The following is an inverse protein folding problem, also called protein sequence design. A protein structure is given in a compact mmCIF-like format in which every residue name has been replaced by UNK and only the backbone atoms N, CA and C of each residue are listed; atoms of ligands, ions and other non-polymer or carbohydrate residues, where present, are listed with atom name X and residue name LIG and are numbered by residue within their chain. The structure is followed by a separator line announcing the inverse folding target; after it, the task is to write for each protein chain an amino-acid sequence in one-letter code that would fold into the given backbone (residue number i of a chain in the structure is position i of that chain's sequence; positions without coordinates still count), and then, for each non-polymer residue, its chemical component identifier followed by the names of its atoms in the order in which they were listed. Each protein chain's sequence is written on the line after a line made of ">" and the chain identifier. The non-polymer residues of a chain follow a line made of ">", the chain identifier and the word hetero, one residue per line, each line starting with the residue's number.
data_IF_974552381465
#
_entry.id   IF_974552381465
#
_cell.length_a   1.000
_cell.length_b   1.000
_cell.length_c   1.000
_cell.angle_alpha   90.00
_cell.angle_beta   90.00
_cell.angle_gamma   90.00
#
_symmetry.space_group_name_H-M   'P 1'
#
loop_
_entity.id
_entity.type
_entity.pdbx_description
1 polymer ?
#
# COMPACT_ATOMS: atom_id res chain seq x y z
N UNK A 1 6.18 -14.27 -3.52
CA UNK A 1 5.27 -12.84 -3.50
C UNK A 1 5.19 -12.59 -1.73
N UNK A 2 5.99 -11.96 -1.91
CA UNK A 2 5.88 -11.15 -0.37
C UNK A 2 4.72 -10.21 -0.25
N UNK A 3 4.04 -10.18 0.94
CA UNK A 3 3.39 -8.99 0.77
C UNK A 3 3.18 -7.83 1.94
N UNK A 4 3.13 -6.90 2.05
CA UNK A 4 3.78 -5.46 3.06
C UNK A 4 3.13 -6.09 3.77
N UNK A 5 1.36 -6.21 4.30
CA UNK A 5 1.05 -6.71 5.42
C UNK A 5 1.46 -7.65 5.91
N UNK A 6 2.46 -8.51 5.65
CA UNK A 6 3.31 -9.25 6.22
C UNK A 6 4.95 -9.08 6.51
N UNK A 7 5.49 -7.94 6.09
CA UNK A 7 6.80 -7.36 6.45
C UNK A 7 6.57 -6.80 7.67
N UNK A 8 7.47 -6.91 8.35
CA UNK A 8 7.88 -5.94 9.58
C UNK A 8 9.20 -4.84 9.33
N UNK A 9 9.22 -3.84 10.09
CA UNK A 9 10.47 -2.71 10.14
C UNK A 9 11.87 -3.40 10.07
N UNK A 10 11.74 -4.45 10.74
CA UNK A 10 13.04 -5.26 11.19
C UNK A 10 13.35 -6.24 9.57
N UNK A 11 12.19 -6.96 8.72
CA UNK A 11 12.80 -7.38 7.46
C UNK A 11 12.86 -6.47 6.47
N UNK A 12 12.47 -4.90 6.80
CA UNK A 12 12.80 -4.05 5.46
C UNK A 12 14.41 -3.84 6.14
N UNK A 13 14.33 -3.27 7.04
CA UNK A 13 16.11 -3.10 7.98
C UNK A 13 17.07 -4.26 7.31
N UNK A 14 16.64 -5.66 7.93
CA UNK A 14 17.37 -6.80 7.24
C UNK A 14 17.32 -7.13 6.14
N UNK A 15 16.54 -6.76 4.66
CA UNK A 15 16.72 -6.66 3.91
C UNK A 15 17.68 -5.67 3.06
N UNK A 16 17.48 -4.46 3.37
CA UNK A 16 18.14 -3.36 3.17
C UNK A 16 20.15 -3.41 3.52
N UNK A 17 20.10 -3.96 4.59
CA UNK A 17 21.06 -4.35 5.47
C UNK A 17 22.08 -5.53 4.37
N UNK A 18 21.22 -6.60 3.88
CA UNK A 18 22.45 -7.81 3.10
C UNK A 18 21.91 -7.08 1.66
N UNK A 19 21.85 -6.28 1.11
CA UNK A 19 21.49 -5.67 -0.44
C UNK A 19 22.50 -4.87 -0.07
N UNK A 20 22.95 -4.02 1.08
CA UNK A 20 24.33 -3.15 1.15
C UNK A 20 25.36 -3.92 1.31
N UNK A 21 25.51 -5.00 2.06
CA UNK A 21 26.68 -6.00 2.62
C UNK A 21 26.68 -6.54 1.02
N UNK A 22 26.24 -7.30 0.22
CA UNK A 22 26.59 -7.42 -1.09
C UNK A 22 26.83 -6.55 -2.31
N UNK A 23 26.73 -5.51 -2.52
CA UNK A 23 27.21 -4.28 -3.15
C UNK A 23 28.26 -3.77 -2.10
N UNK A 24 29.02 -3.93 -1.45
CA UNK A 24 29.76 -3.74 -0.33
C UNK A 24 30.47 -5.30 -1.00
N UNK A 25 30.62 -6.22 -0.46
CA UNK A 25 30.98 -7.41 -0.64
C UNK A 25 31.45 -7.09 -2.68
N UNK A 26 30.86 -7.15 -3.34
CA UNK A 26 31.09 -6.90 -4.92
C UNK A 26 31.54 -5.67 -5.25
N UNK A 27 31.72 -4.39 -4.73
CA UNK A 27 32.53 -3.57 -4.52
C UNK A 27 33.83 -3.90 -4.12
N UNK A 28 34.23 -4.47 -3.02
CA UNK A 28 35.38 -4.98 -2.71
C UNK A 28 36.31 -6.15 -3.54
N UNK A 29 35.48 -6.91 -4.48
CA UNK A 29 35.85 -7.88 -4.63
C UNK A 29 36.25 -7.38 -6.44
N UNK A 30 35.45 -6.20 -6.81
CA UNK A 30 36.09 -5.93 -8.45
C UNK A 30 36.46 -4.17 -8.11
N UNK A 31 36.88 -3.79 -7.03
CA UNK A 31 37.44 -2.89 -6.58
C UNK A 31 38.67 -2.78 -5.72
N UNK A 32 39.04 -4.44 -5.54
CA UNK A 32 40.14 -4.69 -6.13
C UNK A 32 40.95 -5.32 -5.05
N UNK A 33 42.01 -6.52 -5.04
CA UNK A 33 42.64 -7.30 -3.97
C UNK A 33 43.96 -6.50 -3.94
N UNK A 34 44.01 -5.45 -4.86
CA UNK A 34 45.74 -4.19 -4.73
C UNK A 34 45.13 -2.84 -4.87
N UNK A 35 43.84 -2.43 -5.20
CA UNK A 35 43.21 -1.18 -5.59
C UNK A 35 42.88 -0.17 -4.46
N UNK A 36 42.61 -0.87 -3.30
CA UNK A 36 42.15 -0.25 -1.49
C UNK A 36 44.27 0.26 -1.48
N UNK A 37 45.06 -0.82 -1.79
CA UNK A 37 46.72 -0.43 -1.92
C UNK A 37 47.22 0.74 -2.60
N UNK A 38 46.69 0.88 -3.54
CA UNK A 38 46.83 1.72 -4.32
C UNK A 38 46.29 3.58 -4.33
N UNK A 39 45.17 3.30 -3.48
CA UNK A 39 44.96 4.50 -2.79
C UNK A 39 44.87 4.77 -1.79
N UNK A 40 45.78 3.75 -1.16
CA UNK A 40 46.28 4.40 0.44
C UNK A 40 47.60 4.32 0.21
N UNK A 41 48.35 3.83 -0.54
CA UNK A 41 49.85 4.12 -0.53
C UNK A 41 50.36 3.06 0.31
N UNK A 42 50.33 1.90 0.22
CA UNK A 42 51.23 0.77 0.76
C UNK A 42 51.61 -0.06 0.15
N UNK A 43 52.85 -0.74 0.45
CA UNK A 43 53.88 -1.22 -0.84
C UNK A 43 53.28 -2.69 -1.58
N UNK A 44 53.01 -2.71 -2.56
CA UNK A 44 52.14 -3.56 -3.43
C UNK A 44 52.58 -4.97 -3.20
N UNK A 45 53.56 -5.11 -3.28
CA UNK A 45 54.42 -6.46 -3.04
C UNK A 45 53.82 -7.67 -2.46
N UNK A 46 53.51 -6.94 -1.01
CA UNK A 46 53.33 -8.13 0.58
C UNK A 46 51.75 -8.91 0.03
N UNK A 47 50.60 -8.40 -1.22
CA UNK A 47 49.36 -8.99 -1.04
C UNK A 47 49.22 -10.01 -2.05
N UNK A 48 48.86 -11.31 -1.39
CA UNK A 48 48.08 -12.55 -2.21
C UNK A 48 47.01 -12.58 -2.60
N UNK A 49 46.33 -12.81 -3.58
CA UNK A 49 45.17 -12.37 -3.55
C UNK A 49 44.51 -14.16 -3.57
N UNK A 50 42.69 -14.55 -3.86
CA UNK A 50 42.19 -15.16 -3.57
C UNK A 50 40.51 -15.21 -4.26
N UNK A 51 40.64 -16.05 -5.53
CA UNK A 51 39.41 -16.01 -5.93
C UNK A 51 38.04 -16.30 -4.87
N UNK A 52 37.18 -15.46 -4.76
CA UNK A 52 35.82 -15.36 -3.98
C UNK A 52 35.05 -16.52 -4.37
N UNK A 53 34.96 -17.60 -4.54
CA UNK A 53 33.42 -18.46 -4.58
C UNK A 53 32.53 -17.38 -3.59
N UNK A 54 31.65 -16.75 -3.96
CA UNK A 54 30.38 -16.80 -3.53
C UNK A 54 29.60 -18.14 -3.70
N UNK A 55 29.74 -19.16 -2.77
CA UNK A 55 28.63 -20.62 -3.05
C UNK A 55 27.82 -20.11 -2.45
N UNK A 56 27.37 -19.23 -2.09
CA UNK A 56 25.98 -18.14 -1.07
C UNK A 56 25.61 -19.13 0.05
N UNK A 57 26.86 -19.22 0.95
CA UNK A 57 26.98 -19.15 2.38
C UNK A 57 26.97 -17.83 3.18
N UNK A 58 25.64 -17.57 3.94
CA UNK A 58 25.75 -16.63 4.71
C UNK A 58 26.81 -16.12 5.64
N UNK A 59 27.74 -16.99 6.19
CA UNK A 59 28.65 -16.55 6.90
C UNK A 59 29.63 -15.36 6.60
N UNK A 60 30.21 -15.08 5.31
CA UNK A 60 31.15 -14.25 4.84
C UNK A 60 29.92 -13.23 4.82
N UNK A 61 29.32 -12.63 4.48
CA UNK A 61 27.81 -11.84 4.63
C UNK A 61 27.37 -11.30 5.90
N UNK A 62 27.24 -12.22 6.60
CA UNK A 62 26.93 -11.87 8.08
C UNK A 62 27.93 -11.19 9.03
N UNK A 63 29.65 -11.86 8.64
CA UNK A 63 30.85 -11.17 9.25
C UNK A 63 30.91 -9.86 9.03
N UNK A 64 30.91 -9.78 7.72
CA UNK A 64 31.02 -8.48 6.95
C UNK A 64 29.70 -7.19 6.94
N UNK A 65 28.27 -7.39 7.45
CA UNK A 65 27.66 -6.89 8.17
C UNK A 65 27.56 -6.56 9.55
N UNK A 66 28.24 -7.70 10.55
CA UNK A 66 28.55 -6.99 11.79
C UNK A 66 29.96 -6.38 12.04
N UNK A 67 30.54 -6.26 11.35
CA UNK A 67 32.15 -5.63 11.08
C UNK A 67 31.73 -3.99 10.45
N UNK A 68 30.13 -3.74 9.58
CA UNK A 68 30.75 -2.76 9.01
C UNK A 68 29.01 -2.05 9.65
N UNK A 69 28.75 -0.81 10.02
CA UNK A 69 27.82 -0.10 10.85
C UNK A 69 26.95 0.00 10.12
N UNK A 70 26.29 -1.03 8.95
CA UNK A 70 25.52 -0.75 8.08
C UNK A 70 24.32 -0.17 8.66
N UNK A 71 23.56 -1.01 9.86
CA UNK A 71 22.67 -0.54 10.45
C UNK A 71 21.96 1.24 10.34
N UNK A 72 23.22 2.10 10.77
CA UNK A 72 23.13 3.66 10.38
C UNK A 72 23.54 3.72 9.36
N UNK A 73 23.37 2.74 8.58
CA UNK A 73 23.49 3.71 7.01
C UNK A 73 22.10 4.62 6.28
N UNK A 74 22.90 5.59 5.68
CA UNK A 74 21.72 6.51 4.75
C UNK A 74 20.39 5.48 4.04
N UNK A 75 20.63 4.89 3.61
CA UNK A 75 19.83 3.62 2.91
C UNK A 75 19.10 2.75 3.47
N UNK A 76 19.62 2.06 4.69
CA UNK A 76 18.91 1.28 5.56
C UNK A 76 17.94 2.40 6.39
N UNK A 77 18.19 3.45 6.93
CA UNK A 77 17.65 4.61 7.41
C UNK A 77 16.53 5.15 5.93
N UNK A 78 16.71 5.37 5.01
CA UNK A 78 15.54 5.74 4.56
C UNK A 78 14.77 4.50 3.95
N UNK A 79 15.11 3.10 3.52
CA UNK A 79 14.09 2.20 3.44
C UNK A 79 13.22 2.17 4.50
N UNK A 80 14.05 2.36 5.82
CA UNK A 80 12.84 1.99 7.06
C UNK A 80 11.55 2.96 6.68
N UNK A 81 12.53 4.13 6.65
CA UNK A 81 11.00 5.87 6.55
C UNK A 81 10.24 5.66 5.15
N UNK A 82 10.70 5.08 4.09
CA UNK A 82 10.09 4.39 3.02
C UNK A 82 8.75 3.03 3.61
N UNK A 83 9.42 2.08 4.02
CA UNK A 83 8.75 1.02 4.89
C UNK A 83 7.19 1.62 6.28
N UNK A 84 7.92 3.12 6.80
CA UNK A 84 6.75 3.21 7.49
C UNK A 84 5.75 3.86 6.70
N UNK A 85 5.96 5.06 5.73
CA UNK A 85 5.30 5.17 4.85
C UNK A 85 4.37 4.64 4.20
N UNK A 86 5.07 3.73 3.38
CA UNK A 86 4.04 2.54 2.43
C UNK A 86 3.16 2.11 3.69
N UNK A 87 3.37 1.54 4.60
CA UNK A 87 2.42 1.07 6.06
C UNK A 87 1.25 2.04 6.38
N UNK A 88 1.66 3.33 6.94
CA UNK A 88 0.58 4.03 7.13
C UNK A 88 0.64 5.34 6.62
N UNK A 89 0.95 5.80 5.40
CA UNK A 89 0.87 6.75 4.51
C UNK A 89 1.09 8.33 5.46
N UNK A 90 1.37 7.87 6.48
CA UNK A 90 1.85 9.48 7.30
C UNK A 90 3.48 9.53 7.42
N UNK A 91 3.66 10.46 6.90
CA UNK A 91 5.10 10.91 6.90
C UNK A 91 5.38 11.86 8.04
N UNK A 92 6.28 11.17 8.71
CA UNK A 92 6.67 12.35 10.46
C UNK A 92 7.02 13.57 9.63
N UNK A 93 7.09 14.33 8.99
CA UNK A 93 7.03 15.63 8.92
C UNK A 93 9.24 16.15 8.89
N UNK A 94 9.65 15.26 9.13
CA UNK A 94 11.30 15.84 8.84
C UNK A 94 11.94 14.14 8.21
N UNK A 95 12.60 14.75 7.12
CA UNK A 95 13.33 13.75 6.27
C UNK A 95 15.11 13.98 7.09
N UNK A 96 15.21 12.75 7.47
CA UNK A 96 16.11 12.63 8.65
C UNK A 96 17.34 12.71 8.60
N UNK A 97 17.77 12.26 6.84
CA UNK A 97 18.70 12.53 6.63
C UNK A 97 19.04 13.71 5.97
N UNK A 98 18.32 14.74 5.04
CA UNK A 98 18.57 15.92 4.56
C UNK A 98 18.19 16.91 5.71
N UNK A 99 17.51 16.72 6.63
CA UNK A 99 17.42 17.37 7.38
C UNK A 99 15.81 18.74 7.23
N UNK A 100 15.35 18.76 6.22
CA UNK A 100 13.91 18.97 5.76
C UNK A 100 12.74 18.85 6.18
N UNK A 101 11.89 19.66 6.00
CA UNK A 101 10.23 19.69 6.39
C UNK A 101 9.61 19.54 5.10
N UNK A 102 10.21 19.25 4.07
CA UNK A 102 9.63 19.13 2.89
C UNK A 102 9.15 18.03 2.04
N UNK A 103 7.77 17.47 2.18
CA UNK A 103 7.13 16.13 1.78
C UNK A 103 7.10 15.53 0.18
N UNK A 104 7.34 16.98 -0.44
CA UNK A 104 7.45 16.67 -2.14
C UNK A 104 9.22 16.18 -2.24
N UNK A 105 9.91 17.22 -1.90
CA UNK A 105 11.14 16.90 -1.94
C UNK A 105 11.90 15.69 -1.13
N UNK A 106 11.41 15.23 -0.01
CA UNK A 106 11.51 13.69 0.31
C UNK A 106 10.84 12.36 -0.50
N UNK A 107 9.59 12.74 -0.96
CA UNK A 107 9.35 11.97 -2.17
C UNK A 107 10.12 11.55 -3.21
N UNK A 108 10.62 13.01 -3.66
CA UNK A 108 11.37 12.81 -4.99
C UNK A 108 12.43 11.93 -4.61
N UNK A 109 12.92 12.43 -3.86
CA UNK A 109 14.31 11.82 -2.86
C UNK A 109 13.91 10.04 -2.82
N UNK A 110 13.07 10.18 -2.24
CA UNK A 110 13.13 8.78 -1.36
C UNK A 110 12.42 7.35 -2.13
N UNK A 111 11.11 8.06 -3.82
CA UNK A 111 10.30 6.70 -3.93
C UNK A 111 10.38 7.43 -5.67
N UNK A 112 10.81 8.56 -5.93
CA UNK A 112 11.48 8.78 -7.29
C UNK A 112 12.80 8.59 -8.00
N UNK A 113 13.84 8.39 -7.23
CA UNK A 113 14.93 8.43 -7.16
C UNK A 113 15.38 6.59 -7.35
N UNK A 114 14.62 5.96 -5.78
CA UNK A 114 14.29 4.59 -5.97
C UNK A 114 13.64 4.07 -7.14
N UNK A 115 12.80 4.92 -7.84
CA UNK A 115 12.51 4.74 -9.26
C UNK A 115 13.33 4.44 -10.27
N UNK A 116 14.31 4.87 -9.85
CA UNK A 116 15.30 4.36 -11.06
C UNK A 116 16.38 2.99 -10.35
N UNK A 117 16.37 2.84 -9.00
CA UNK A 117 16.84 1.84 -8.09
C UNK A 117 16.03 0.49 -8.79
N UNK A 118 14.71 0.29 -9.15
CA UNK A 118 14.05 -0.65 -9.74
C UNK A 118 14.41 -1.05 -11.45
N UNK A 119 14.35 0.27 -12.08
CA UNK A 119 15.06 0.03 -13.82
C UNK A 119 16.02 -0.36 -14.08
N UNK A 120 17.26 0.49 -12.42
CA UNK A 120 18.56 -0.19 -12.67
C UNK A 120 18.91 -2.06 -12.30
N UNK A 121 17.96 -2.36 -11.51
CA UNK A 121 17.88 -3.97 -10.67
C UNK A 121 16.66 -4.69 -11.45
N UNK A 122 15.82 -3.93 -12.20
CA UNK A 122 14.71 -4.97 -12.65
C UNK A 122 14.64 -5.16 -14.07
N UNK A 123 15.13 -3.79 -14.86
CA UNK A 123 15.71 -4.37 -16.09
C UNK A 123 16.81 -4.94 -16.47
N UNK A 124 16.56 -5.84 -16.98
CA UNK A 124 18.24 -6.74 -17.09
C UNK A 124 19.18 -5.98 -18.43
N UNK A 125 20.21 -5.49 -18.23
CA UNK A 125 20.86 -6.22 -19.40
C UNK A 125 21.75 -7.06 -18.63
N UNK A 126 22.01 -8.38 -19.09
CA UNK A 126 22.38 -9.67 -18.38
C UNK A 126 23.96 -9.36 -18.68
N UNK A 127 24.52 -8.15 -17.93
CA UNK A 127 25.92 -8.48 -17.94
C UNK A 127 26.59 -9.80 -17.91
N UNK A 128 27.24 -9.98 -19.28
CA UNK A 128 27.97 -11.18 -19.28
C UNK A 128 28.91 -11.29 -18.39
N UNK A 129 28.95 -11.22 -17.07
CA UNK A 129 29.69 -11.64 -16.48
C UNK A 129 29.80 -12.65 -15.01
N UNK A 130 30.26 -14.12 -14.99
CA UNK A 130 29.82 -14.70 -14.62
C UNK A 130 29.24 -14.32 -12.65
N UNK A 131 29.91 -13.10 -12.78
CA UNK A 131 30.04 -12.13 -10.80
C UNK A 131 29.43 -11.15 -10.99
N UNK A 132 28.13 -10.95 -11.58
CA UNK A 132 27.79 -9.44 -11.45
C UNK A 132 27.16 -9.37 -10.07
N UNK A 133 27.28 -8.41 -9.19
CA UNK A 133 26.66 -8.04 -7.89
C UNK A 133 25.18 -8.55 -7.99
N UNK A 134 24.20 -8.63 -8.73
CA UNK A 134 23.30 -8.77 -8.81
C UNK A 134 23.27 -10.75 -9.45
N UNK A 135 23.70 -11.36 -9.51
CA UNK A 135 23.88 -12.97 -9.65
C UNK A 135 23.82 -13.10 -8.11
N UNK A 136 24.93 -12.38 -7.32
CA UNK A 136 25.25 -12.41 -6.13
C UNK A 136 23.62 -12.53 -5.15
N UNK A 137 22.59 -11.73 -5.57
CA UNK A 137 21.54 -11.59 -5.28
C UNK A 137 20.68 -12.33 -5.91
N UNK A 138 20.41 -13.96 -6.31
CA UNK A 138 19.79 -14.85 -6.67
C UNK A 138 19.10 -14.49 -7.51
N UNK A 139 19.20 -13.42 -8.57
CA UNK A 139 18.50 -12.96 -9.85
C UNK A 139 16.86 -12.48 -9.16
N UNK A 140 15.93 -12.93 -10.21
CA UNK A 140 14.11 -11.72 -10.01
C UNK A 140 13.82 -12.98 -8.73
N UNK A 141 14.11 -13.91 -8.20
CA UNK A 141 13.27 -14.42 -6.98
C UNK A 141 13.68 -14.07 -6.12
N UNK A 142 14.95 -13.39 -5.45
CA UNK A 142 15.58 -13.22 -4.87
C UNK A 142 14.52 -11.99 -3.56
N UNK A 143 14.38 -13.05 -2.47
CA UNK A 143 14.05 -12.60 -0.95
C UNK A 143 14.24 -11.00 -0.89
N UNK A 144 15.69 -10.45 -1.00
CA UNK A 144 15.90 -9.32 -0.61
C UNK A 144 15.56 -8.17 -1.84
N UNK A 145 15.72 -8.81 -2.82
CA UNK A 145 15.36 -7.53 -4.16
C UNK A 145 13.55 -7.48 -3.85
N UNK A 146 13.07 -8.99 -3.87
CA UNK A 146 11.46 -8.65 -3.87
C UNK A 146 10.98 -8.12 -2.75
N UNK A 147 11.45 -7.96 -1.41
CA UNK A 147 11.29 -7.24 -0.03
C UNK A 147 11.46 -5.52 -0.59
N UNK A 148 12.58 -5.06 -1.31
CA UNK A 148 12.83 -3.39 -1.44
C UNK A 148 11.83 -3.36 -2.39
N UNK A 149 11.90 -3.99 -3.37
CA UNK A 149 10.72 -3.71 -4.35
C UNK A 149 9.21 -4.10 -4.14
N UNK A 150 8.70 -4.56 -3.02
CA UNK A 150 7.25 -4.82 -2.73
C UNK A 150 7.24 -3.11 -1.96
N UNK A 151 8.50 -2.78 -0.53
CA UNK A 151 8.40 -1.98 0.14
C UNK A 151 8.27 -0.63 -1.00
N UNK A 152 9.17 -0.21 -1.81
CA UNK A 152 9.11 1.06 -2.70
C UNK A 152 7.69 0.77 -4.00
N UNK A 153 7.25 0.42 -3.93
CA UNK A 153 5.88 0.10 -5.30
C UNK A 153 4.76 0.13 -3.77
N UNK A 154 4.83 -0.43 -2.89
CA UNK A 154 4.08 0.07 -2.06
C UNK A 154 4.10 1.58 -1.48
N UNK A 155 4.88 2.37 -1.44
CA UNK A 155 5.27 3.48 -1.01
C UNK A 155 4.83 4.39 -1.69
N UNK A 156 5.01 4.04 -3.46
CA UNK A 156 4.43 5.22 -4.86
C UNK A 156 3.16 4.66 -4.93
N UNK A 157 2.58 3.15 -4.42
CA UNK A 157 1.07 2.99 -4.98
C UNK A 157 0.14 3.70 -3.47
N UNK A 158 1.06 3.94 -2.49
CA UNK A 158 0.52 4.67 -1.02
C UNK A 158 0.44 6.37 -1.93
N UNK A 159 1.14 6.84 -2.50
CA UNK A 159 1.35 8.24 -2.51
C UNK A 159 0.45 8.86 -4.01
N UNK A 160 0.18 7.75 -5.12
CA UNK A 160 -0.62 8.23 -6.08
C UNK A 160 -1.96 7.95 -5.43
N UNK A 161 -2.38 7.22 -4.20
CA UNK A 161 -3.73 6.98 -3.42
C UNK A 161 -3.55 8.58 -2.57
N UNK A 162 -2.47 8.99 -2.55
CA UNK A 162 -2.90 10.26 -1.68
C UNK A 162 -3.08 11.66 -2.56
N UNK A 163 -2.70 11.62 -3.48
CA UNK A 163 -2.65 12.70 -4.57
C UNK A 163 -3.78 12.42 -5.63
N UNK A 164 -4.73 11.52 -5.14
CA UNK A 164 -5.85 11.29 -5.60
C UNK A 164 -5.33 11.04 -7.69
N UNK A 165 -4.40 10.64 -7.63
CA UNK A 165 -4.37 9.73 -8.74
C UNK A 165 -4.84 8.33 -9.00
N UNK A 166 -4.73 7.83 -10.60
CA UNK A 166 -5.05 6.82 -10.53
C UNK A 166 -4.27 5.77 -10.45
N UNK A 167 -5.22 4.63 -10.00
CA UNK A 167 -4.19 2.91 -9.47
C UNK A 167 -4.30 2.42 -10.43
N UNK A 168 -3.11 1.37 -10.67
CA UNK A 168 -3.24 0.40 -11.54
C UNK A 168 -3.47 -1.32 -10.40
N UNK A 169 -4.28 -2.00 -11.00
CA UNK A 169 -4.58 -3.64 -10.21
C UNK A 169 -3.68 -3.92 -9.41
N UNK A 170 -2.36 -3.77 -9.68
CA UNK A 170 -1.11 -4.37 -9.25
C UNK A 170 -0.75 -3.48 -7.85
N UNK A 171 -0.96 -2.19 -7.57
CA UNK A 171 -0.77 -1.33 -7.01
C UNK A 171 -2.51 -1.23 -5.97
N UNK A 172 -3.40 -1.46 -6.04
CA UNK A 172 -4.36 -1.80 -5.61
C UNK A 172 -4.14 -3.38 -4.47
N UNK A 173 -3.73 -4.29 -5.13
CA UNK A 173 -3.35 -5.24 -4.56
C UNK A 173 -2.38 -5.46 -3.82
N UNK A 174 -1.40 -4.71 -3.97
CA UNK A 174 0.06 -3.90 -2.88
C UNK A 174 -0.92 -3.44 -1.62
N UNK A 175 -1.49 -2.56 -1.86
CA UNK A 175 -1.71 -1.43 -0.45
C UNK A 175 -2.85 -2.40 0.34
N UNK A 176 -3.60 -3.58 -0.46
CA UNK A 176 -4.74 -4.36 -0.02
C UNK A 176 -4.28 -5.72 0.87
N UNK A 177 -2.82 -5.94 0.32
CA UNK A 177 -1.91 -6.95 1.13
C UNK A 177 -2.43 -8.17 0.49
N UNK A 178 -3.45 -8.09 -0.68
CA UNK A 178 -4.18 -9.45 -1.45
C UNK A 178 -3.47 -9.49 -2.52
N UNK A 179 -3.54 -11.07 -3.16
CA UNK A 179 -2.98 -11.31 -4.47
C UNK A 179 -3.67 -10.30 -5.97
N UNK A 180 -2.86 -10.16 -6.81
CA UNK A 180 -4.17 -9.63 -7.70
C UNK A 180 -5.30 -10.26 -8.92
N UNK A 181 -4.99 -11.80 -8.78
CA UNK A 181 -6.36 -12.20 -8.39
C UNK A 181 -7.70 -12.53 -8.11
N UNK A 182 -7.49 -11.48 -6.48
CA UNK A 182 -8.51 -11.25 -5.49
C UNK A 182 -8.77 -9.85 -6.13
N UNK A 183 -8.69 -8.55 -6.96
CA UNK A 183 -8.57 -7.57 -7.37
C UNK A 183 -9.33 -7.87 -8.92
N UNK A 184 -8.73 -8.63 -9.64
CA UNK A 184 -8.84 -8.78 -11.00
C UNK A 184 -10.84 -9.42 -10.90
N UNK A 185 -10.87 -10.33 -9.52
CA UNK A 185 -12.26 -11.05 -9.51
C UNK A 185 -13.47 -10.06 -8.91
N UNK A 186 -12.57 -8.98 -8.51
CA UNK A 186 -13.48 -7.90 -7.76
C UNK A 186 -14.03 -6.71 -9.13
N UNK A 187 -13.18 -6.42 -10.15
CA UNK A 187 -13.66 -5.88 -11.50
C UNK A 187 -14.43 -6.36 -12.12
N UNK A 188 -14.12 -7.58 -12.04
CA UNK A 188 -15.49 -8.81 -12.93
C UNK A 188 -17.07 -9.01 -12.05
N UNK A 189 -16.18 -8.33 -10.42
CA UNK A 189 -18.11 -8.81 -9.82
C UNK A 189 -18.92 -8.12 -10.45
N UNK A 190 -19.88 -8.70 -9.50
CA UNK A 190 -21.32 -7.98 -9.83
C UNK A 190 -21.75 -7.70 -8.54
N UNK A 191 -21.18 -7.77 -7.57
CA UNK A 191 -21.84 -7.69 -5.90
C UNK A 191 -21.43 -6.07 -5.64
N UNK A 192 -21.69 -6.40 -4.03
CA UNK A 192 -21.42 -5.43 -3.24
C UNK A 192 -20.35 -4.50 -3.30
N UNK A 193 -18.98 -5.99 -3.56
CA UNK A 193 -17.39 -5.34 -3.28
C UNK A 193 -17.06 -5.27 -4.69
N UNK A 194 -17.59 -4.77 -5.79
CA UNK A 194 -17.22 -4.98 -6.88
C UNK A 194 -16.45 -3.42 -6.92
N UNK A 195 -15.34 -4.04 -7.93
CA UNK A 195 -14.43 -2.56 -8.14
C UNK A 195 -14.40 -2.02 -9.71
N UNK A 196 -14.54 -0.51 -9.39
CA UNK A 196 -15.28 -0.13 -10.96
C UNK A 196 -14.24 0.31 -11.62
N UNK A 197 -13.68 0.61 -12.72
CA UNK A 197 -12.65 0.88 -13.74
C UNK A 197 -12.61 1.64 -13.75
N UNK A 198 -11.49 2.74 -14.40
CA UNK A 198 -11.69 3.89 -14.55
C UNK A 198 -11.57 4.15 -15.87
N UNK A 199 -10.22 3.54 -16.53
CA UNK A 199 -10.20 2.84 -17.89
C UNK A 199 -8.59 2.25 -18.07
N UNK A 200 -8.08 2.73 -19.05
CA UNK A 200 -6.62 2.07 -18.85
C UNK A 200 -5.21 3.18 -19.36
N UNK A 201 -4.04 2.77 -18.59
CA UNK A 201 -3.31 3.81 -18.52
C UNK A 201 -1.89 3.12 -19.09
N UNK A 202 -1.57 3.02 -20.01
CA UNK A 202 0.55 2.08 -20.48
C UNK A 202 -0.48 0.91 -20.49
N UNK A 203 -1.45 0.28 -21.31
CA UNK A 203 -2.13 -0.74 -21.32
C UNK A 203 -2.59 -1.76 -20.00
N UNK A 204 -2.18 -1.19 -18.71
CA UNK A 204 -3.05 -1.37 -17.64
C UNK A 204 -4.30 -0.73 -17.31
N UNK A 205 -5.20 -1.64 -16.38
CA UNK A 205 -6.07 -1.16 -16.27
C UNK A 205 -5.74 -0.60 -15.23
N UNK A 206 -6.55 0.81 -14.93
CA UNK A 206 -6.98 1.82 -13.72
C UNK A 206 -8.33 2.02 -13.10
N UNK A 207 -8.02 2.19 -12.02
CA UNK A 207 -9.12 2.42 -11.21
C UNK A 207 -8.58 4.35 -10.54
N UNK A 208 -9.56 4.54 -10.69
CA UNK A 208 -10.14 5.82 -9.87
C UNK A 208 -9.48 5.88 -8.42
N UNK A 209 -8.54 6.73 -7.53
CA UNK A 209 -8.28 6.82 -6.74
C UNK A 209 -9.76 6.81 -5.11
N UNK A 210 -11.00 7.38 -5.56
CA UNK A 210 -11.91 7.40 -4.81
C UNK A 210 -12.36 6.12 -4.48
N UNK A 211 -12.67 5.67 -5.82
CA UNK A 211 -12.97 4.31 -6.07
C UNK A 211 -11.93 3.25 -5.37
N UNK A 212 -10.84 3.32 -5.81
CA UNK A 212 -9.77 2.48 -5.24
C UNK A 212 -9.70 2.65 -3.51
N UNK A 213 -9.74 3.60 -3.00
CA UNK A 213 -9.79 4.19 -1.60
C UNK A 213 -10.98 3.02 -0.81
N UNK A 214 -12.62 3.31 -1.73
CA UNK A 214 -13.16 2.90 -1.23
C UNK A 214 -13.81 1.18 -1.18
N UNK A 215 -12.50 0.78 -1.74
CA UNK A 215 -12.59 -0.63 -2.59
C UNK A 215 -11.56 -1.20 -0.98
N UNK A 216 -10.51 -0.74 -1.10
CA UNK A 216 -9.18 -1.05 -0.15
C UNK A 216 -9.69 -0.76 1.51
N UNK A 217 -11.07 0.49 1.86
CA UNK A 217 -11.85 0.17 3.37
C UNK A 217 -11.97 -0.95 3.84
N UNK A 218 -12.39 -1.97 2.68
CA UNK A 218 -12.83 -3.38 3.21
C UNK A 218 -11.92 -4.28 3.33
N UNK A 219 -10.93 -4.08 3.43
CA UNK A 219 -9.65 -4.93 3.29
C UNK A 219 -9.05 -5.11 4.57
N UNK A 220 -8.64 -6.14 5.57
CA UNK A 220 -7.95 -5.89 6.40
C UNK A 220 -6.43 -5.69 6.41
N UNK A 221 -6.01 -5.82 5.71
CA UNK A 221 -4.59 -5.38 5.28
C UNK A 221 -4.15 -3.89 4.36
N UNK A 222 -5.10 -2.95 4.35
CA UNK A 222 -5.26 -2.01 4.12
C UNK A 222 -5.29 -1.05 5.80
N UNK A 223 -3.98 -0.07 5.78
CA UNK A 223 -3.66 0.65 7.10
C UNK A 223 -3.75 2.07 6.97
N UNK A 224 -4.25 2.37 5.74
CA UNK A 224 -4.37 3.79 6.27
C UNK A 224 -3.56 4.38 5.21
N UNK A 225 -3.64 5.93 4.99
CA UNK A 225 -4.51 6.96 6.06
C UNK A 225 -5.56 7.30 5.58
N UNK A 226 -6.14 7.97 6.71
CA UNK A 226 -8.18 8.24 6.23
C UNK A 226 -7.89 9.52 5.72
N UNK A 227 -8.48 9.82 4.45
CA UNK A 227 -7.45 10.66 3.26
C UNK A 227 -9.10 11.81 3.81
N UNK A 228 -9.86 11.64 4.21
CA UNK A 228 -11.23 12.43 4.17
C UNK A 228 -10.59 13.87 5.37
N UNK A 229 -10.74 14.93 4.27
CA UNK A 229 -11.39 16.65 4.58
C UNK A 229 -12.11 16.99 4.28
N UNK A 230 -13.27 15.80 3.57
CA UNK A 230 -14.47 16.61 2.12
C UNK A 230 -15.35 15.36 1.99
N UNK A 231 -16.63 15.63 1.77
CA UNK A 231 -17.43 14.56 1.41
C UNK A 231 -16.92 14.07 -0.15
N UNK A 232 -17.28 12.37 -0.36
CA UNK A 232 -17.08 12.19 -1.76
C UNK A 232 -18.20 12.61 -2.52
N UNK A 233 -17.90 13.26 -4.18
CA UNK A 233 -18.72 13.99 -4.64
C UNK A 233 -19.31 12.95 -5.45
N UNK A 234 -20.19 12.32 -5.32
CA UNK A 234 -21.14 11.00 -5.42
C UNK A 234 -22.65 11.68 -5.82
N UNK A 235 -22.85 11.62 -7.45
CA UNK A 235 -24.04 12.06 -8.21
C UNK A 235 -24.90 10.90 -7.78
N UNK A 236 -24.54 9.96 -7.99
CA UNK A 236 -25.18 8.37 -8.01
C UNK A 236 -25.05 7.48 -7.39
N UNK A 237 -25.58 6.06 -6.88
CA UNK A 237 -24.57 5.32 -6.15
C UNK A 237 -24.79 3.66 -7.09
N UNK A 238 -23.56 3.37 -7.52
CA UNK A 238 -23.71 1.98 -8.81
C UNK A 238 -23.70 0.77 -7.70
N UNK A 239 -22.92 1.04 -6.42
CA UNK A 239 -22.77 -0.20 -5.45
C UNK A 239 -23.21 0.32 -4.15
N UNK A 240 -23.65 -0.36 -3.67
CA UNK A 240 -23.74 -0.49 -2.08
C UNK A 240 -22.36 -0.29 -1.21
N UNK A 241 -21.43 -0.74 -1.81
CA UNK A 241 -20.21 -0.06 -1.87
C UNK A 241 -19.88 1.06 -1.41
N UNK A 242 -20.32 2.04 -3.09
CA UNK A 242 -20.22 3.44 -2.49
C UNK A 242 -20.91 3.87 -1.60
N UNK A 243 -22.13 3.63 -1.57
CA UNK A 243 -23.10 4.41 -0.18
C UNK A 243 -22.64 4.37 1.15
N UNK A 244 -22.24 2.57 1.64
CA UNK A 244 -21.25 2.48 2.13
C UNK A 244 -20.26 3.36 2.93
N UNK A 245 -19.61 3.65 1.61
CA UNK A 245 -18.54 4.36 1.74
C UNK A 245 -18.81 6.01 2.08
N UNK A 246 -19.87 6.65 1.08
CA UNK A 246 -20.18 7.80 1.79
C UNK A 246 -20.37 8.24 2.93
N UNK A 247 -21.32 7.06 3.53
CA UNK A 247 -21.90 7.20 5.19
C UNK A 247 -20.26 7.20 5.56
N UNK A 248 -19.62 6.05 5.66
CA UNK A 248 -18.16 5.64 6.47
C UNK A 248 -17.50 7.06 6.70
N UNK A 249 -17.07 8.12 5.23
CA UNK A 249 -16.32 9.43 5.45
C UNK A 249 -17.16 10.41 6.11
N UNK A 250 -18.85 10.40 5.75
CA UNK A 250 -19.34 11.71 6.46
C UNK A 250 -19.47 11.30 7.84
N UNK A 251 -18.91 10.34 8.81
CA UNK A 251 -18.79 9.50 10.10
C UNK A 251 -17.68 10.23 10.53
N UNK A 252 -16.47 9.92 10.04
CA UNK A 252 -15.18 10.09 9.99
C UNK A 252 -14.90 11.49 9.90
N UNK A 253 -15.32 12.16 9.19
CA UNK A 253 -15.15 13.75 9.49
C UNK A 253 -16.02 14.52 10.83
N UNK A 254 -17.26 13.77 11.34
CA UNK A 254 -18.19 14.22 11.99
C UNK A 254 -17.09 13.62 13.38
N UNK A 255 -15.95 12.93 13.18
CA UNK A 255 -15.12 11.89 14.47
C UNK A 255 -15.90 11.25 15.19
N UNK A 256 -17.12 10.55 14.75
CA UNK A 256 -17.68 9.87 15.96
C UNK A 256 -17.90 8.35 16.09
N UNK A 257 -17.89 7.70 16.57
CA UNK A 257 -17.72 6.36 16.32
C UNK A 257 -19.61 5.93 16.42
N UNK A 258 -19.58 4.50 15.80
CA UNK A 258 -20.78 4.25 15.88
C UNK A 258 -22.00 4.30 16.55
N UNK A 259 -21.16 3.65 18.60
CA UNK A 259 -22.43 4.08 19.47
C UNK A 259 -22.57 5.67 19.78
N UNK A 260 -21.85 6.15 19.80
CA UNK A 260 -21.77 8.00 19.70
C UNK A 260 -23.06 8.57 19.05
N UNK A 261 -22.72 8.23 17.30
CA UNK A 261 -23.40 8.46 16.32
C UNK A 261 -25.09 8.23 16.83
N UNK A 262 -25.14 6.50 17.00
CA UNK A 262 -26.31 6.13 17.80
C UNK A 262 -26.85 7.09 18.63
N UNK A 263 -26.48 7.28 19.88
CA UNK A 263 -27.14 7.81 20.53
C UNK A 263 -27.04 9.34 20.83
N UNK A 264 -26.70 9.78 19.65
CA UNK A 264 -27.50 11.42 19.34
C UNK A 264 -28.34 11.55 18.40
N UNK A 265 -28.18 10.66 17.65
CA UNK A 265 -29.76 10.71 16.40
C UNK A 265 -30.88 9.98 17.37
N UNK A 266 -30.60 9.11 18.87
CA UNK A 266 -31.40 8.89 19.38
C UNK A 266 -32.11 6.93 19.09
N UNK A 267 -31.09 6.44 18.23
CA UNK A 267 -31.08 4.62 17.62
C UNK A 267 -31.54 4.13 18.56
N UNK A 268 -32.83 3.13 18.07
CA UNK A 268 -32.87 1.50 19.27
C UNK A 268 -31.68 0.53 18.18
N UNK A 269 -31.24 -0.06 19.01
CA UNK A 269 -30.44 -1.46 19.07
C UNK A 269 -30.50 -1.97 17.74
N UNK A 270 -31.70 -1.98 17.26
CA UNK A 270 -32.46 -2.36 15.60
C UNK A 270 -31.33 -1.63 14.62
N UNK A 271 -31.77 0.19 14.62
CA UNK A 271 -31.17 0.94 13.71
C UNK A 271 -29.50 0.79 13.76
N UNK A 272 -29.07 0.84 15.19
CA UNK A 272 -27.57 0.71 14.98
C UNK A 272 -27.07 -0.86 14.54
N UNK A 273 -27.60 -1.70 14.70
CA UNK A 273 -27.14 -3.07 14.48
C UNK A 273 -27.29 -2.93 12.57
N UNK A 274 -28.55 -2.56 12.31
CA UNK A 274 -28.66 -2.10 10.65
C UNK A 274 -27.49 -1.26 10.13
N UNK A 275 -27.24 -0.12 10.98
CA UNK A 275 -26.13 0.55 10.09
C UNK A 275 -24.92 -0.38 10.32
N UNK A 276 -24.67 -0.80 11.63
CA UNK A 276 -23.17 -1.41 11.81
C UNK A 276 -23.01 -2.88 10.37
N UNK A 277 -24.02 -3.11 10.12
CA UNK A 277 -24.06 -3.92 9.04
C UNK A 277 -24.34 -3.50 7.85
N UNK A 278 -24.36 -2.02 7.38
CA UNK A 278 -24.31 -1.29 6.18
C UNK A 278 -22.37 -1.10 6.43
N UNK A 279 -21.88 -0.45 7.66
CA UNK A 279 -20.50 -0.54 7.46
C UNK A 279 -19.64 -1.62 7.67
N UNK A 280 -19.89 -2.92 7.46
CA UNK A 280 -19.63 -4.01 7.56
C UNK A 280 -20.26 -4.70 5.80
N UNK A 281 -20.67 -4.17 5.28
CA UNK A 281 -21.15 -4.88 4.17
C UNK A 281 -21.82 -6.16 4.15
N UNK A 282 -22.10 -6.06 5.54
CA UNK A 282 -23.14 -7.36 5.40
C UNK A 282 -24.37 -7.48 5.40
N UNK A 283 -24.81 -7.77 4.17
CA UNK A 283 -26.31 -7.70 3.67
C UNK A 283 -27.25 -8.81 3.88
N UNK A 284 -28.31 -7.99 4.78
CA UNK A 284 -29.06 -8.93 5.60
C UNK A 284 -30.54 -8.19 5.50
N UNK A 285 -31.70 -8.72 5.84
CA UNK A 285 -33.04 -8.21 6.04
C UNK A 285 -33.02 -6.64 7.11
N UNK A 286 -32.03 -7.03 8.05
CA UNK A 286 -31.80 -5.89 8.76
C UNK A 286 -31.52 -4.68 8.23
N UNK A 287 -30.82 -4.19 7.11
CA UNK A 287 -30.70 -3.01 6.33
C UNK A 287 -32.25 -2.41 5.98
N UNK A 288 -33.32 -2.96 6.19
CA UNK A 288 -34.72 -2.47 5.97
C UNK A 288 -34.53 -1.75 6.54
N UNK A 289 -34.42 -1.82 7.90
CA UNK A 289 -34.40 -0.61 9.10
C UNK A 289 -34.11 0.79 8.69
N UNK A 290 -33.22 0.77 7.71
CA UNK A 290 -32.81 2.01 7.23
C UNK A 290 -33.14 2.94 6.25
N UNK A 291 -34.51 3.05 6.60
CA UNK A 291 -35.90 4.14 6.14
C UNK A 291 -35.23 5.13 5.68
N UNK A 292 -35.83 6.02 3.88
CA UNK A 292 -35.01 6.90 3.83
C UNK A 292 -35.40 8.23 4.55
N UNK A 293 -36.38 7.89 5.21
CA UNK A 293 -36.69 8.94 6.75
C UNK A 293 -35.44 8.64 7.48
N UNK A 294 -34.61 7.34 8.28
CA UNK A 294 -33.31 7.29 8.18
C UNK A 294 -32.33 8.31 7.85
N UNK A 295 -32.28 7.67 6.30
CA UNK A 295 -31.49 8.59 5.63
C UNK A 295 -31.29 10.02 5.38
N UNK A 296 -32.51 10.90 5.64
CA UNK A 296 -33.03 11.94 5.84
C UNK A 296 -32.37 12.97 7.08
N UNK A 297 -32.43 11.95 7.81
CA UNK A 297 -32.00 12.28 9.58
C UNK A 297 -30.86 12.32 9.46
N UNK A 298 -29.89 11.02 9.14
CA UNK A 298 -28.17 10.99 8.71
C UNK A 298 -27.76 11.86 7.98
N UNK A 299 -28.41 12.87 6.68
CA UNK A 299 -27.68 13.37 5.81
C UNK A 299 -27.98 14.76 6.53
N UNK A 300 -29.32 15.01 7.17
CA UNK A 300 -29.32 16.54 7.51
C UNK A 300 -28.38 16.52 9.02
N UNK A 301 -27.90 15.41 9.69
CA UNK A 301 -27.41 15.68 10.99
C UNK A 301 -25.79 15.46 10.76
N UNK A 302 -25.51 14.83 9.14
CA UNK A 302 -23.53 15.27 8.49
C UNK A 302 -24.07 16.33 7.85
N UNK A 303 -24.76 17.41 7.61
CA UNK A 303 -24.73 18.55 6.82
C UNK A 303 -24.10 18.21 5.24
N UNK A 304 -24.96 16.89 5.12
CA UNK A 304 -24.40 16.62 3.58
C UNK A 304 -24.66 17.83 2.25
N UNK A 305 -23.94 17.38 1.82
CA UNK A 305 -23.99 18.78 0.29
C UNK A 305 -24.78 18.18 -0.52
N UNK A 306 -25.16 17.11 -0.91
CA UNK A 306 -25.71 16.90 -1.72
C UNK A 306 -27.06 16.02 -0.95
N UNK A 307 -27.69 16.27 0.02
CA UNK A 307 -28.82 15.45 0.64
C UNK A 307 -30.10 14.54 -0.17
N UNK A 308 -30.09 15.32 -0.92
CA UNK A 308 -30.94 14.87 -2.38
C UNK A 308 -30.07 13.33 -2.94
N UNK A 309 -29.06 13.29 -2.88
CA UNK A 309 -28.52 12.27 -3.40
C UNK A 309 -28.15 11.24 -2.43
N UNK A 310 -28.13 11.29 -1.28
CA UNK A 310 -27.54 10.85 -0.31
C UNK A 310 -28.94 9.96 0.29
N UNK A 311 -30.06 10.93 0.28
CA UNK A 311 -31.54 10.11 0.75
C UNK A 311 -31.74 9.23 -1.06
N UNK A 312 -32.30 10.24 -1.80
CA UNK A 312 -32.90 9.06 -3.02
C UNK A 312 -32.06 7.79 -3.27
N UNK A 313 -30.61 7.79 -3.75
CA UNK A 313 -30.41 7.00 -4.69
C UNK A 313 -29.46 5.95 -2.88
N UNK A 314 -29.28 6.84 -2.13
CA UNK A 314 -29.52 5.76 -0.84
C UNK A 314 -29.95 4.79 -0.54
N UNK A 315 -31.00 5.24 -0.81
CA UNK A 315 -32.25 4.52 -0.63
C UNK A 315 -32.83 3.14 -1.48
N UNK A 316 -32.24 3.95 -2.94
CA UNK A 316 -32.78 3.17 -4.07
C UNK A 316 -31.66 2.07 -3.86
N UNK A 317 -30.48 2.36 -3.78
CA UNK A 317 -29.27 0.64 -3.62
C UNK A 317 -29.38 0.15 -2.31
N UNK A 318 -29.72 0.64 -1.04
CA UNK A 318 -30.16 -0.23 -0.09
C UNK A 318 -31.69 -1.38 0.07
N UNK A 319 -32.25 -0.77 -1.12
CA UNK A 319 -33.68 -1.68 -1.33
C UNK A 319 -33.69 -2.38 -2.34
N UNK A 320 -32.63 -1.93 -3.37
CA UNK A 320 -32.00 -3.37 -4.40
C UNK A 320 -31.55 -4.16 -3.47
N UNK A 321 -30.43 -4.12 -2.71
CA UNK A 321 -29.40 -4.78 -1.83
C UNK A 321 -30.24 -5.94 -1.04
N UNK A 322 -31.75 -5.48 -0.58
CA UNK A 322 -32.25 -6.56 0.54
C UNK A 322 -32.95 -6.92 -0.34
N UNK A 323 -33.80 -6.66 -1.21
CA UNK A 323 -34.57 -6.97 -2.54
C UNK A 323 -33.07 -8.23 -3.18
N UNK A 324 -32.62 -8.28 -3.15
CA UNK A 324 -31.63 -9.24 -3.91
C UNK A 324 -31.51 -10.34 -2.92
N UNK A 325 -30.76 -9.81 -1.97
CA UNK A 325 -30.63 -11.00 -0.63
C UNK A 325 -31.59 -12.05 -0.48
N UNK A 326 -33.09 -11.12 -0.15
CA UNK A 326 -34.33 -11.98 -0.01
C UNK A 326 -34.32 -12.87 -1.26
N UNK A 327 -34.69 -12.75 -2.02
CA UNK A 327 -34.45 -13.48 -3.41
C UNK A 327 -33.71 -14.63 -3.70
N UNK A 328 -32.35 -14.73 -3.53
CA UNK A 328 -31.17 -15.42 -3.13
C UNK A 328 -31.81 -16.19 -1.91
N UNK A 329 -32.16 -16.48 -0.72
CA UNK A 329 -32.80 -16.87 0.01
C UNK A 329 -33.77 -18.55 -0.36
N UNK A 330 -34.79 -17.49 -1.29
CA UNK A 330 -35.93 -18.59 -2.05
C UNK A 330 -35.35 -19.07 -2.77
N UNK A 331 -33.99 -19.71 -3.19
CA UNK A 331 -33.34 -20.36 -4.57
C UNK A 331 -32.27 -21.11 -3.25
N UNK A 332 -31.81 -20.59 -2.45
CA UNK A 332 -31.06 -21.73 -1.04
C UNK A 332 -32.11 -22.31 -0.41
#
# INVERSE_FOLDING_TARGET
>A
MITLSKLTKEDAKKAAMEFLGIIAMWTDCFFDEKAGARLLKIDEESYEGGDINYDGSTEALESYIEKSDLENSVFVIRIQEIFNFAQTGVWDGVDSINGNNNLEAWISDALLELGTFQNVFGSRPRLSFKDDGVTMLGGKDDPILETLFTITEAARARWNLLERLDLTLDEIALLAGVGIKTVRNAVSSKGPDRLIVAGRQEDKTVVDADEAYRWLLTKRGFTGPFLYEEEPPYNTYETLGQFRHHCYVLRTLAKLEIADLAKQLGWNKSHTQAYNNLENLDVSERLSILTPNTLLELGKFYKSENLNTFVIEGSRILASAVAEYQAKQLFN
#
